data_IF_207572147601
#
_entry.id   IF_207572147601
#
_cell.length_a   1.000
_cell.length_b   1.000
_cell.length_c   1.000
_cell.angle_alpha   90.00
_cell.angle_beta   90.00
_cell.angle_gamma   90.00
#
_symmetry.space_group_name_H-M   'P 1'
#
loop_
_entity.id
_entity.type
_entity.pdbx_description
1 polymer ?
#
# COMPACT_ATOMS: atom_id res chain seq x y z
N UNK A 1 13.75 9.99 35.70
CA UNK A 1 14.00 10.48 34.21
C UNK A 1 13.29 9.58 33.37
N UNK A 2 12.78 10.64 32.48
CA UNK A 2 11.58 10.42 31.58
C UNK A 2 12.25 9.96 30.31
N UNK A 3 12.48 8.77 30.21
CA UNK A 3 12.98 8.43 28.89
C UNK A 3 12.07 8.77 27.76
N UNK A 4 12.44 9.26 26.80
CA UNK A 4 12.03 9.86 25.73
C UNK A 4 11.33 8.98 25.01
N UNK A 5 10.43 8.86 25.10
CA UNK A 5 9.64 7.33 24.35
C UNK A 5 9.71 7.57 22.98
N UNK A 6 10.48 7.19 22.08
CA UNK A 6 10.48 6.81 20.27
C UNK A 6 8.88 6.54 20.36
N UNK A 7 7.76 7.08 19.87
CA UNK A 7 6.84 7.14 19.07
C UNK A 7 7.02 6.26 17.66
N UNK A 8 6.58 5.14 17.92
CA UNK A 8 6.43 4.26 16.22
C UNK A 8 4.93 4.17 15.62
N UNK A 9 5.00 4.51 14.54
CA UNK A 9 3.31 4.66 14.47
C UNK A 9 2.99 3.58 13.47
N UNK A 10 1.31 2.70 13.25
CA UNK A 10 1.44 1.45 13.57
C UNK A 10 1.94 1.09 12.04
N UNK A 11 2.21 1.56 11.52
CA UNK A 11 2.72 0.97 9.75
C UNK A 11 4.17 0.47 10.14
N UNK A 12 4.97 0.89 10.73
CA UNK A 12 6.30 0.34 10.99
C UNK A 12 6.22 -0.56 12.07
N UNK A 13 4.93 -0.04 13.19
CA UNK A 13 5.04 -1.38 13.39
C UNK A 13 4.42 -3.17 13.16
N UNK A 14 3.97 -2.92 12.36
CA UNK A 14 2.65 -3.68 11.70
C UNK A 14 3.91 -4.43 10.42
N UNK A 15 5.07 -3.80 9.89
CA UNK A 15 6.01 -4.01 9.22
C UNK A 15 7.21 -4.76 9.78
N UNK A 16 7.28 -4.52 11.17
CA UNK A 16 8.14 -5.17 11.56
C UNK A 16 7.56 -6.34 12.41
N UNK A 17 6.66 -7.03 12.97
CA UNK A 17 6.16 -8.21 13.53
C UNK A 17 6.03 -8.84 12.25
N UNK A 18 5.75 -8.34 10.64
CA UNK A 18 5.60 -9.11 9.72
C UNK A 18 7.22 -9.46 9.21
N UNK A 19 7.95 -8.62 9.15
CA UNK A 19 9.73 -9.41 9.38
C UNK A 19 10.03 -10.18 10.45
N UNK A 20 9.70 -10.29 11.81
CA UNK A 20 9.67 -10.92 12.58
C UNK A 20 9.00 -12.56 11.98
N UNK A 21 8.16 -12.63 11.27
CA UNK A 21 7.14 -14.03 10.72
C UNK A 21 8.33 -14.52 10.24
N UNK A 22 8.71 -13.63 9.16
CA UNK A 22 9.48 -14.40 8.34
C UNK A 22 11.10 -14.58 8.58
N UNK A 23 11.88 -13.79 9.68
CA UNK A 23 12.92 -14.11 9.92
C UNK A 23 13.27 -14.10 11.79
N UNK A 24 12.41 -14.43 12.57
CA UNK A 24 12.18 -14.45 13.81
C UNK A 24 12.60 -12.87 14.50
N UNK A 25 11.39 -13.02 15.51
CA UNK A 25 12.00 -11.50 16.14
C UNK A 25 13.14 -11.08 16.93
N UNK A 26 14.23 -12.07 16.90
CA UNK A 26 15.46 -11.79 17.53
C UNK A 26 16.22 -11.10 16.83
N UNK A 27 16.19 -11.35 15.17
CA UNK A 27 16.66 -11.08 14.06
C UNK A 27 16.26 -9.86 13.34
N UNK A 28 15.07 -9.77 13.41
CA UNK A 28 13.87 -8.53 12.74
C UNK A 28 14.22 -7.29 13.88
N UNK A 29 14.02 -7.77 15.45
CA UNK A 29 14.95 -6.77 16.41
C UNK A 29 15.77 -5.61 15.78
N UNK A 30 17.09 -6.82 15.59
CA UNK A 30 18.71 -6.65 15.46
C UNK A 30 18.85 -5.43 13.93
N UNK A 31 17.77 -5.80 13.05
CA UNK A 31 17.96 -5.38 11.50
C UNK A 31 17.24 -4.14 11.79
N UNK A 32 16.12 -3.80 12.43
CA UNK A 32 15.76 -3.05 12.74
C UNK A 32 16.32 -1.70 13.08
N UNK A 33 17.43 -2.44 14.54
CA UNK A 33 17.94 -1.71 15.28
C UNK A 33 17.02 -0.94 16.76
N UNK A 34 15.55 -1.73 17.51
CA UNK A 34 15.11 -1.41 17.66
C UNK A 34 15.29 -2.67 19.14
N UNK A 35 15.04 -2.49 20.16
CA UNK A 35 15.01 -3.05 21.55
C UNK A 35 14.47 -4.40 21.58
N UNK A 36 14.95 -5.62 21.77
CA UNK A 36 13.96 -6.85 21.82
C UNK A 36 13.10 -6.81 22.57
N UNK A 37 12.46 -6.61 23.75
CA UNK A 37 11.33 -6.78 24.43
C UNK A 37 10.41 -5.60 23.42
N UNK A 38 11.00 -4.58 22.95
CA UNK A 38 10.02 -3.80 22.31
C UNK A 38 9.08 -4.86 21.11
N UNK A 39 9.99 -5.26 19.93
CA UNK A 39 9.29 -6.29 19.07
C UNK A 39 8.56 -7.82 19.58
N UNK A 40 9.31 -8.02 20.88
CA UNK A 40 8.36 -8.92 21.29
C UNK A 40 6.77 -8.83 22.09
N UNK A 41 6.98 -7.28 22.05
CA UNK A 41 5.67 -6.74 22.73
C UNK A 41 4.66 -6.32 21.54
N UNK A 42 5.30 -6.15 20.47
CA UNK A 42 4.30 -5.43 19.22
C UNK A 42 4.14 -7.48 18.41
N UNK A 43 5.06 -8.50 18.63
CA UNK A 43 4.62 -10.04 18.17
C UNK A 43 3.67 -10.37 19.04
N UNK A 44 3.62 -9.77 20.70
CA UNK A 44 2.31 -9.97 21.62
C UNK A 44 0.90 -9.83 20.88
N UNK A 45 1.00 -7.99 21.03
CA UNK A 45 0.12 -7.36 20.74
C UNK A 45 -0.50 -7.63 19.45
N UNK A 46 0.12 -8.00 18.19
CA UNK A 46 -0.27 -8.68 17.16
C UNK A 46 -1.36 -9.94 17.22
N UNK A 47 -0.66 -11.04 18.09
CA UNK A 47 -1.34 -12.30 18.59
C UNK A 47 -2.38 -12.16 19.28
N UNK A 48 -2.64 -11.18 19.87
CA UNK A 48 -3.82 -10.75 20.47
C UNK A 48 -4.80 -9.85 19.63
N UNK A 49 -4.72 -9.72 18.26
CA UNK A 49 -5.12 -9.05 17.56
C UNK A 49 -5.40 -7.32 18.02
N UNK A 50 -4.68 -7.27 18.73
CA UNK A 50 -4.56 -5.63 19.39
C UNK A 50 -3.19 -4.61 17.46
N UNK A 51 -3.23 -5.21 17.30
CA UNK A 51 -2.48 -4.92 16.19
C UNK A 51 -2.68 -6.11 14.88
N UNK A 52 -3.14 -4.93 13.57
CA UNK A 52 -3.10 -5.45 12.26
C UNK A 52 -1.93 -5.55 12.13
N UNK A 53 -1.38 -6.39 11.45
CA UNK A 53 -0.33 -6.77 10.20
C UNK A 53 -1.14 -6.76 8.78
N UNK A 54 -2.52 -6.67 8.34
CA UNK A 54 -2.56 -6.01 7.52
C UNK A 54 -2.51 -5.28 6.70
N UNK A 55 -1.88 -5.42 5.85
CA UNK A 55 -0.62 -4.50 4.82
C UNK A 55 0.05 -3.71 5.20
N UNK A 56 1.65 -4.44 5.26
CA UNK A 56 2.44 -4.05 4.88
C UNK A 56 2.82 -3.98 3.34
N UNK A 57 1.81 -2.47 3.24
CA UNK A 57 2.09 -1.83 1.59
C UNK A 57 2.84 -2.29 0.49
N UNK A 58 3.84 -2.62 1.34
CA UNK A 58 5.58 -2.80 0.45
C UNK A 58 6.29 -3.83 1.03
N UNK A 59 5.25 -4.99 0.45
CA UNK A 59 6.29 -6.35 0.24
C UNK A 59 6.39 -6.22 -1.24
N UNK A 60 8.18 -6.79 -1.71
CA UNK A 60 8.28 -6.76 -3.35
C UNK A 60 7.06 -7.43 -3.95
N UNK A 61 6.43 -8.50 -3.39
CA UNK A 61 5.25 -9.36 -3.89
C UNK A 61 3.75 -8.61 -4.24
N UNK A 62 3.78 -7.38 -3.00
CA UNK A 62 2.93 -6.59 -3.40
C UNK A 62 3.63 -5.10 -4.02
N UNK A 63 4.14 -5.14 -4.36
CA UNK A 63 4.80 -3.90 -5.29
C UNK A 63 4.84 -4.22 -6.81
N UNK A 64 5.13 -5.65 -7.46
CA UNK A 64 4.60 -6.61 -8.22
C UNK A 64 3.25 -6.29 -8.81
N UNK A 65 2.69 -6.74 -7.60
CA UNK A 65 1.06 -6.64 -7.78
C UNK A 65 0.42 -5.27 -8.40
N UNK A 66 1.13 -4.32 -7.19
CA UNK A 66 0.59 -2.69 -7.76
C UNK A 66 1.20 -2.01 -9.22
N UNK A 67 2.29 -2.60 -9.06
CA UNK A 67 2.88 -2.19 -10.88
C UNK A 67 2.01 -2.74 -11.78
N UNK A 68 1.57 -4.25 -11.89
CA UNK A 68 0.57 -4.86 -12.77
C UNK A 68 -0.72 -4.15 -12.71
N UNK A 69 -1.22 -3.51 -11.57
CA UNK A 69 -2.57 -2.86 -11.61
C UNK A 69 -2.73 -1.57 -11.77
N UNK A 70 -0.90 -1.39 -11.74
CA UNK A 70 -0.93 0.51 -12.10
C UNK A 70 -0.66 0.25 -13.93
N UNK A 71 0.08 -0.55 -14.59
CA UNK A 71 0.04 -1.34 -16.22
C UNK A 71 -1.72 -0.94 -16.49
N UNK A 72 -2.24 -1.96 -15.94
CA UNK A 72 -3.94 -2.29 -16.08
C UNK A 72 -4.75 -0.69 -16.15
N UNK A 73 -4.53 -0.34 -15.17
CA UNK A 73 -5.28 1.62 -14.89
C UNK A 73 -4.91 2.07 -16.03
N UNK A 74 -3.35 2.06 -16.26
CA UNK A 74 -3.42 2.84 -17.43
C UNK A 74 -3.38 2.82 -19.22
N UNK A 75 -3.95 0.82 -19.18
CA UNK A 75 -4.31 1.16 -20.24
C UNK A 75 -5.88 1.11 -20.32
N UNK A 76 -6.57 1.36 -19.25
CA UNK A 76 -8.05 1.42 -19.24
C UNK A 76 -8.13 3.15 -19.43
N UNK A 77 -7.64 3.92 -18.82
CA UNK A 77 -7.33 5.16 -18.76
C UNK A 77 -7.23 5.68 -20.43
N UNK A 78 -6.33 5.34 -21.13
CA UNK A 78 -5.86 5.55 -22.57
C UNK A 78 -6.99 5.15 -23.53
N UNK A 79 -7.66 3.90 -22.73
CA UNK A 79 -9.28 3.46 -23.68
C UNK A 79 -10.53 4.25 -23.54
N UNK A 80 -10.35 4.62 -21.91
CA UNK A 80 -11.83 5.50 -21.93
C UNK A 80 -11.14 7.22 -22.85
N UNK A 81 -9.77 7.57 -22.85
CA UNK A 81 -9.46 8.70 -23.42
C UNK A 81 -9.91 8.58 -24.73
N UNK A 82 -10.19 7.44 -25.78
CA UNK A 82 -10.11 7.07 -26.97
C UNK A 82 -11.93 7.45 -26.99
N UNK A 83 -12.61 7.04 -26.54
CA UNK A 83 -13.98 6.73 -26.11
C UNK A 83 -14.50 8.22 -26.22
N UNK A 84 -13.92 8.91 -24.69
CA UNK A 84 -14.46 10.53 -24.70
C UNK A 84 -13.90 11.12 -26.10
N UNK A 85 -12.37 11.00 -26.74
CA UNK A 85 -12.64 12.14 -28.36
C UNK A 85 -14.07 11.25 -29.55
N UNK A 86 -14.05 9.91 -29.49
CA UNK A 86 -15.28 10.26 -30.62
C UNK A 86 -16.29 9.94 -29.93
N UNK A 87 -16.98 10.08 -29.02
CA UNK A 87 -18.12 10.60 -28.51
C UNK A 87 -18.36 12.15 -28.78
N UNK A 88 -17.21 12.91 -28.66
CA UNK A 88 -17.12 14.63 -28.20
C UNK A 88 -17.23 14.74 -30.27
N UNK A 89 -16.83 13.62 -31.01
CA UNK A 89 -16.53 14.01 -31.98
C UNK A 89 -18.07 13.91 -33.43
N UNK A 90 -18.52 12.62 -32.02
CA UNK A 90 -20.22 12.54 -32.67
C UNK A 90 -21.09 13.69 -32.19
N UNK A 91 -20.77 14.47 -31.23
CA UNK A 91 -21.89 15.22 -30.80
C UNK A 91 -21.51 16.28 -31.48
N UNK A 92 -20.55 16.58 -31.31
CA UNK A 92 -20.20 17.54 -32.67
C UNK A 92 -20.54 17.94 -33.81
N UNK A 93 -20.54 16.60 -34.40
CA UNK A 93 -21.18 16.08 -36.06
C UNK A 93 -22.85 16.31 -35.78
N UNK A 94 -23.43 15.60 -34.60
CA UNK A 94 -24.58 16.18 -34.43
C UNK A 94 -25.14 17.42 -34.38
N UNK A 95 -24.09 18.47 -33.65
CA UNK A 95 -24.93 19.43 -33.37
C UNK A 95 -24.68 20.22 -34.79
N UNK A 96 -23.65 20.41 -35.50
CA UNK A 96 -23.37 21.09 -36.90
C UNK A 96 -24.61 20.30 -37.96
N UNK A 97 -24.75 19.11 -37.69
CA UNK A 97 -26.52 18.54 -38.34
C UNK A 97 -28.16 19.08 -38.13
N UNK A 98 -27.56 19.44 -36.69
CA UNK A 98 -28.76 19.89 -36.15
C UNK A 98 -29.70 21.66 -36.42
N UNK A 99 -27.87 22.14 -36.92
CA UNK A 99 -27.87 23.34 -37.11
C UNK A 99 -28.24 23.86 -38.41
N UNK A 100 -28.07 23.03 -39.17
CA UNK A 100 -29.02 22.55 -40.46
C UNK A 100 -30.18 22.57 -40.81
#
# INVERSE_FOLDING_TARGET
MAQNQKSYDNEFKAQAVKLAQEIGGHKAANELGIPKGTMYTWIKAFKEGRLSANEAVHTPKNALSLNDELIELRKRVKEQDKEIRRLKEENEFLEEASAF
#
